data_IF_249354977426
#
_entry.id   IF_249354977426
#
_cell.length_a   1.000
_cell.length_b   1.000
_cell.length_c   1.000
_cell.angle_alpha   90.00
_cell.angle_beta   90.00
_cell.angle_gamma   90.00
#
_symmetry.space_group_name_H-M   'P 1'
#
loop_
_entity.id
_entity.type
_entity.pdbx_description
1 polymer ?
#
# COMPACT_ATOMS: atom_id res chain seq x y z
N UNK A 1 -7.31 -7.24 29.22
CA UNK A 1 -6.77 -6.74 28.30
C UNK A 1 -6.53 -7.41 27.11
N UNK A 2 -7.52 -6.52 26.06
CA UNK A 2 -7.16 -7.58 24.47
C UNK A 2 -5.93 -7.11 24.14
N UNK A 3 -4.88 -8.40 23.85
CA UNK A 3 -4.33 -8.37 22.86
C UNK A 3 -4.53 -7.35 21.86
N UNK A 4 -4.36 -6.10 20.95
CA UNK A 4 -3.52 -6.07 20.01
C UNK A 4 -2.78 -6.75 19.39
N UNK A 5 -3.57 -7.86 18.55
CA UNK A 5 -2.59 -7.78 17.50
C UNK A 5 -2.19 -6.97 16.26
N UNK A 6 -0.87 -6.93 16.37
CA UNK A 6 -0.42 -5.88 16.08
C UNK A 6 -0.30 -5.94 14.48
N UNK A 7 -1.35 -5.61 13.88
CA UNK A 7 -0.78 -5.57 12.42
C UNK A 7 0.35 -5.45 11.27
N UNK A 8 0.92 -6.05 10.66
CA UNK A 8 1.50 -6.17 10.34
C UNK A 8 1.97 -5.04 8.82
N UNK A 9 2.59 -4.35 8.65
CA UNK A 9 3.01 -3.01 7.94
C UNK A 9 3.59 -3.80 6.97
N UNK A 10 3.29 -3.60 5.47
CA UNK A 10 3.60 -3.36 4.15
C UNK A 10 3.28 -2.46 3.37
N UNK A 11 4.60 -1.68 2.47
CA UNK A 11 4.53 -0.70 1.48
C UNK A 11 4.47 -1.51 -0.15
N UNK A 12 3.61 -0.83 -0.83
CA UNK A 12 3.88 -0.63 -1.72
C UNK A 12 4.29 0.42 -2.67
N UNK A 13 5.31 0.81 -3.72
CA UNK A 13 5.85 1.89 -4.21
C UNK A 13 5.33 1.50 -5.94
N UNK A 14 4.89 3.11 -6.47
CA UNK A 14 4.76 3.04 -8.02
C UNK A 14 3.38 2.31 -7.89
N UNK A 15 2.20 2.75 -7.39
CA UNK A 15 1.37 2.49 -7.35
C UNK A 15 0.46 3.84 -8.39
N UNK A 16 0.01 3.04 -9.19
CA UNK A 16 -0.70 4.42 -10.21
C UNK A 16 -1.74 4.62 -9.65
N UNK A 17 -2.13 6.04 -9.43
CA UNK A 17 -3.48 7.05 -8.78
C UNK A 17 -4.57 6.83 -9.42
N UNK A 18 -5.29 5.83 -9.41
CA UNK A 18 -6.28 5.81 -10.20
C UNK A 18 -7.30 6.36 -9.33
N UNK A 19 -8.18 7.44 -10.47
CA UNK A 19 -9.11 7.76 -9.54
C UNK A 19 -10.01 7.00 -8.60
N UNK A 20 -10.41 5.97 -8.73
CA UNK A 20 -11.45 4.65 -8.00
C UNK A 20 -10.64 4.41 -7.11
N UNK A 21 -8.98 3.96 -7.02
CA UNK A 21 -8.93 3.51 -5.89
C UNK A 21 -8.67 4.69 -5.13
N UNK A 22 -8.39 6.03 -4.95
CA UNK A 22 -8.29 7.27 -4.22
C UNK A 22 -9.54 7.61 -3.63
N UNK A 23 -10.59 7.32 -4.48
CA UNK A 23 -12.18 7.63 -3.64
C UNK A 23 -12.46 6.64 -2.85
N UNK A 24 -12.54 5.00 -3.66
CA UNK A 24 -12.49 4.09 -2.85
C UNK A 24 -11.18 3.07 -2.26
N UNK A 25 -10.63 3.01 -0.87
CA UNK A 25 -9.72 2.35 -1.20
C UNK A 25 -10.03 0.79 -0.46
N UNK A 26 -11.44 0.49 -0.39
CA UNK A 26 -12.14 -0.97 -0.63
C UNK A 26 -12.04 -1.47 -1.89
N UNK A 27 -12.18 -0.44 -3.08
CA UNK A 27 -11.44 -0.86 -4.47
C UNK A 27 -10.36 -1.59 -4.15
N UNK A 28 -9.34 -0.40 -4.18
CA UNK A 28 -8.38 -0.68 -3.98
C UNK A 28 -7.75 -2.24 -3.32
N UNK A 29 -8.52 -2.46 -2.57
CA UNK A 29 -8.22 -3.71 -1.55
C UNK A 29 -8.47 -4.92 -2.19
N UNK A 30 -9.69 -4.40 -2.97
CA UNK A 30 -9.98 -5.79 -3.54
C UNK A 30 -9.15 -6.39 -4.96
N UNK A 31 -8.60 -5.34 -5.10
CA UNK A 31 -8.13 -5.03 -6.52
C UNK A 31 -6.73 -5.95 -6.22
N UNK A 32 -6.23 -5.38 -4.78
CA UNK A 32 -4.14 -6.32 -3.87
C UNK A 32 -5.00 -7.42 -3.98
N UNK A 33 -6.29 -8.07 -3.29
CA UNK A 33 -6.91 -9.77 -3.08
C UNK A 33 -6.70 -10.59 -4.44
N UNK A 34 -7.90 -9.82 -4.86
CA UNK A 34 -7.68 -10.48 -5.98
C UNK A 34 -6.68 -11.15 -7.11
N UNK A 35 -5.84 -10.25 -7.30
CA UNK A 35 -4.61 -10.50 -8.08
C UNK A 35 -3.44 -10.70 -7.67
N UNK A 36 -3.13 -11.12 -6.45
CA UNK A 36 -2.13 -10.88 -5.42
C UNK A 36 -1.74 -12.31 -4.32
N UNK A 37 -3.07 -13.32 -4.70
CA UNK A 37 -3.04 -13.77 -3.26
C UNK A 37 -2.74 -13.42 -2.45
N UNK A 38 -3.30 -11.84 -1.97
CA UNK A 38 -2.66 -11.75 -0.07
C UNK A 38 -4.11 -11.54 0.39
N UNK A 39 -4.26 -11.12 1.66
CA UNK A 39 -5.28 -11.39 2.80
C UNK A 39 -5.03 -9.55 3.51
N UNK A 40 -5.66 -8.44 3.21
CA UNK A 40 -5.28 -7.43 3.92
C UNK A 40 -6.77 -7.32 5.13
N UNK A 41 -5.55 -6.57 5.98
CA UNK A 41 -6.59 -6.54 7.20
C UNK A 41 -6.73 -4.74 7.02
N UNK A 42 -7.74 -4.43 7.06
CA UNK A 42 -8.14 -3.16 6.82
C UNK A 42 -8.23 -2.74 5.31
N UNK A 43 -8.43 -1.42 5.26
CA UNK A 43 -8.28 -0.45 4.06
C UNK A 43 -6.84 0.19 3.86
N UNK A 44 -6.04 0.12 2.60
CA UNK A 44 -4.93 0.04 2.21
C UNK A 44 -5.02 1.91 2.43
N UNK A 45 -3.62 2.56 2.75
CA UNK A 45 -3.60 3.79 2.77
C UNK A 45 -2.97 4.39 1.91
N UNK A 46 -3.16 5.72 1.16
CA UNK A 46 -2.11 6.13 0.25
C UNK A 46 -0.89 6.76 1.17
N UNK A 47 0.06 6.95 0.89
CA UNK A 47 1.15 7.50 1.37
C UNK A 47 1.99 8.67 0.19
N UNK A 48 0.77 9.71 0.11
CA UNK A 48 1.00 11.36 -0.38
C UNK A 48 0.32 12.01 0.01
N UNK A 49 0.11 13.10 -0.09
CA UNK A 49 -0.15 14.81 0.38
C UNK A 49 -1.65 14.36 -0.28
N UNK A 50 -2.64 14.89 0.59
CA UNK A 50 -4.43 15.02 0.21
C UNK A 50 -4.22 15.62 -1.45
N UNK A 51 -3.62 16.74 -0.89
CA UNK A 51 -3.96 17.84 -2.23
C UNK A 51 -3.01 17.14 -3.57
N UNK A 52 -2.33 16.01 -3.48
CA UNK A 52 -1.40 15.60 -4.45
C UNK A 52 -2.73 14.26 -4.88
N UNK A 53 -3.01 13.91 -4.19
CA UNK A 53 -4.14 13.12 -4.66
C UNK A 53 -5.16 13.47 -4.95
N UNK A 54 -5.97 15.03 -4.79
CA UNK A 54 -7.15 15.42 -5.53
C UNK A 54 -6.79 15.94 -6.44
N UNK A 55 -5.68 16.10 -6.78
CA UNK A 55 -4.83 16.40 -8.04
C UNK A 55 -4.64 15.63 -9.22
N UNK A 56 -4.63 14.42 -8.93
CA UNK A 56 -3.72 13.31 -9.37
C UNK A 56 -4.43 13.69 -11.00
N UNK A 57 -5.44 13.38 -11.42
CA UNK A 57 -6.41 13.49 -12.62
C UNK A 57 -5.38 14.85 -13.45
N UNK A 58 -5.13 15.58 -13.02
CA UNK A 58 -4.10 16.89 -14.08
C UNK A 58 -2.83 16.41 -13.89
N UNK A 59 -2.38 16.06 -13.18
CA UNK A 59 -0.90 15.51 -13.17
C UNK A 59 -0.32 14.76 -14.68
N UNK A 60 0.96 14.68 -14.86
CA UNK A 60 1.56 14.20 -16.21
C UNK A 60 1.16 12.63 -15.61
N UNK A 61 0.89 11.68 -17.01
CA UNK A 61 0.97 9.98 -16.51
C UNK A 61 1.84 9.74 -16.13
N UNK A 62 2.95 10.30 -16.42
CA UNK A 62 4.93 9.46 -15.90
C UNK A 62 4.70 10.09 -14.35
N UNK A 63 3.80 10.99 -13.80
CA UNK A 63 3.87 11.63 -12.61
C UNK A 63 2.66 11.44 -11.44
N UNK A 64 1.46 10.03 -12.30
CA UNK A 64 0.70 9.93 -11.55
C UNK A 64 0.76 8.45 -10.54
N UNK A 65 1.60 8.53 -9.70
CA UNK A 65 2.44 7.12 -9.10
C UNK A 65 2.52 7.63 -7.69
N UNK A 66 2.22 6.83 -6.86
CA UNK A 66 2.45 6.94 -4.81
C UNK A 66 2.65 5.87 -4.39
N UNK A 67 2.66 6.08 -3.02
CA UNK A 67 2.93 4.75 -2.24
C UNK A 67 2.24 4.46 -1.50
N UNK A 68 1.57 3.33 -1.14
CA UNK A 68 0.41 2.67 -0.28
C UNK A 68 1.17 1.74 1.15
N UNK A 69 0.30 1.90 2.12
CA UNK A 69 0.76 1.31 2.86
C UNK A 69 -0.96 0.08 3.68
N UNK A 70 -0.59 -1.20 3.42
CA UNK A 70 -1.64 -1.86 3.80
C UNK A 70 -0.99 -2.94 4.83
N UNK A 71 -1.62 -3.72 5.66
CA UNK A 71 -2.08 -4.06 6.90
C UNK A 71 -2.16 -5.61 6.40
N UNK A 72 -1.21 -6.71 6.60
CA UNK A 72 -1.26 -7.89 6.40
C UNK A 72 -1.51 -8.86 8.18
N UNK A 73 -2.19 -10.19 8.38
CA UNK A 73 -2.59 -10.58 9.44
C UNK A 73 -0.73 -11.39 10.19
N UNK A 74 -0.49 -11.15 9.49
CA UNK A 74 1.20 -11.87 10.19
C UNK A 74 2.73 -11.59 9.96
N UNK A 75 3.99 -11.72 10.67
CA UNK A 75 5.25 -11.50 9.76
C UNK A 75 5.66 -12.68 8.72
N UNK A 76 4.95 -13.70 8.98
CA UNK A 76 5.28 -14.95 7.76
C UNK A 76 4.61 -14.00 6.54
N UNK A 77 3.31 -13.46 6.42
CA UNK A 77 2.61 -13.25 5.46
C UNK A 77 3.57 -11.99 4.81
N UNK A 78 3.89 -11.01 5.55
CA UNK A 78 5.14 -9.99 5.17
C UNK A 78 6.16 -10.51 4.07
N UNK A 79 6.98 -11.32 4.95
CA UNK A 79 7.76 -11.65 4.39
C UNK A 79 7.49 -12.51 3.18
N UNK A 80 6.36 -13.32 3.13
CA UNK A 80 6.21 -14.36 1.73
C UNK A 80 5.94 -12.95 0.40
N UNK A 81 5.25 -11.79 0.76
CA UNK A 81 4.87 -10.86 0.16
C UNK A 81 6.26 -9.92 -0.75
N UNK A 82 7.30 -10.13 0.66
CA UNK A 82 8.38 -9.14 0.23
C UNK A 82 9.51 -10.06 -0.04
N UNK A 83 9.67 -11.44 -0.18
CA UNK A 83 10.51 -11.94 -0.93
C UNK A 83 10.08 -12.04 -2.66
N UNK A 84 8.67 -12.38 -2.61
CA UNK A 84 7.81 -11.94 -4.27
C UNK A 84 8.64 -10.48 -4.50
N UNK A 85 8.92 -9.61 -4.21
CA UNK A 85 9.32 -8.08 -4.18
C UNK A 85 8.63 -7.61 -4.85
N UNK A 86 7.08 -7.43 -5.91
CA UNK A 86 6.50 -7.06 -6.67
C UNK A 86 4.70 -7.33 -6.27
N UNK A 87 3.49 -6.57 -6.69
CA UNK A 87 2.60 -6.96 -6.78
C UNK A 87 2.35 -6.44 -7.95
N UNK A 88 0.97 -7.01 -9.25
CA UNK A 88 0.14 -6.37 -9.81
C UNK A 88 -0.89 -5.68 -9.17
N UNK A 89 -1.44 -4.14 -9.71
CA UNK A 89 -1.82 -3.02 -9.11
C UNK A 89 -2.79 -2.69 -10.42
N UNK A 90 -3.96 -2.96 -11.04
CA UNK A 90 -4.55 -2.46 -12.07
C UNK A 90 -3.65 -2.63 -13.63
N UNK A 91 -3.39 -3.61 -13.48
CA UNK A 91 -2.26 -4.33 -14.39
C UNK A 91 -0.83 -3.47 -14.86
N UNK A 92 -0.65 -3.06 -13.58
CA UNK A 92 0.93 -2.46 -13.33
C UNK A 92 1.40 -2.78 -12.18
N UNK A 93 3.04 -3.04 -12.27
CA UNK A 93 3.54 -3.44 -11.54
C UNK A 93 4.02 -2.65 -10.73
N UNK A 94 3.57 -2.79 -9.06
CA UNK A 94 3.73 -2.36 -7.93
C UNK A 94 5.40 -2.85 -6.83
N UNK A 95 6.14 -2.36 -6.47
CA UNK A 95 6.91 -2.50 -5.61
C UNK A 95 7.03 -2.68 -4.34
N UNK A 96 7.10 -3.88 -3.42
CA UNK A 96 7.43 -4.14 -2.15
C UNK A 96 8.24 -3.59 -1.53
N UNK A 97 8.09 -2.69 -0.33
CA UNK A 97 9.13 -2.54 0.68
C UNK A 97 8.64 -2.96 2.38
N UNK A 98 9.64 -3.74 3.05
CA UNK A 98 9.10 -3.18 4.39
C UNK A 98 8.93 -1.52 4.51
N UNK A 99 8.05 -1.99 5.92
CA UNK A 99 7.13 -0.80 6.42
C UNK A 99 8.62 -0.74 7.62
N UNK A 100 9.40 0.16 8.04
CA UNK A 100 10.16 0.59 8.96
C UNK A 100 9.63 1.79 9.72
N UNK A 101 8.96 1.20 10.92
CA UNK A 101 8.54 2.74 11.61
C UNK A 101 9.66 3.02 12.53
N UNK A 102 10.20 3.69 11.85
CA UNK A 102 11.34 4.65 12.13
C UNK A 102 10.78 5.28 13.21
N UNK A 103 11.35 5.65 14.61
CA UNK A 103 10.75 5.74 15.91
C UNK A 103 11.65 7.20 15.65
N UNK A 104 10.58 8.22 16.13
CA UNK A 104 10.69 9.98 15.93
C UNK A 104 12.21 9.88 16.74
N UNK A 105 12.47 9.38 17.40
CA UNK A 105 14.10 9.19 18.64
C UNK A 105 15.17 8.98 17.23
N UNK A 106 15.07 8.15 16.18
CA UNK A 106 16.05 7.97 15.03
C UNK A 106 16.50 8.73 14.42
N UNK A 107 15.67 10.03 14.15
CA UNK A 107 15.85 11.00 13.25
C UNK A 107 16.63 12.13 14.23
N UNK A 108 17.51 11.96 13.63
CA UNK A 108 19.28 12.97 14.50
C UNK A 108 19.15 14.08 12.84
#
# INVERSE_FOLDING_TARGET
MQKQEDLVQVIAHKVYMHNEFIVSPAALKEEIETFNKVTIKGNPRWLAKKERLKTAHLLPPDQRYASIVFEVESEQERQRLLSQKQLSIAGRVAYLTKYYNISAKTQC
#
